data_IF_642046319645
#
_entry.id   IF_642046319645
#
_cell.length_a   1.000
_cell.length_b   1.000
_cell.length_c   1.000
_cell.angle_alpha   90.00
_cell.angle_beta   90.00
_cell.angle_gamma   90.00
#
_symmetry.space_group_name_H-M   'P 1'
#
loop_
_entity.id
_entity.type
_entity.pdbx_description
1 polymer ?
#
# COMPACT_ATOMS: atom_id res chain seq x y z
N UNK A 1 12.73 7.31 -15.02
CA UNK A 1 13.60 6.65 -13.95
C UNK A 1 13.26 5.64 -13.42
N UNK A 2 14.49 4.86 -13.38
CA UNK A 2 14.26 3.57 -12.70
C UNK A 2 15.08 3.82 -11.28
N UNK A 3 14.27 2.90 -9.82
CA UNK A 3 14.90 3.29 -8.96
C UNK A 3 14.65 1.52 -8.32
N UNK A 4 15.62 1.59 -7.86
CA UNK A 4 15.82 0.23 -6.59
C UNK A 4 15.99 0.52 -5.26
N UNK A 5 15.30 -0.14 -4.30
CA UNK A 5 14.99 0.28 -3.15
C UNK A 5 14.65 -1.34 -2.40
N UNK A 6 15.71 -1.37 -1.34
CA UNK A 6 15.23 -2.22 -0.47
C UNK A 6 14.38 -2.26 0.82
N UNK A 7 14.08 -3.43 1.28
CA UNK A 7 12.60 -3.15 1.76
C UNK A 7 12.59 -2.89 2.90
N UNK A 8 14.23 -2.62 3.19
CA UNK A 8 14.49 -1.51 4.80
C UNK A 8 14.33 0.12 4.31
N UNK A 9 14.29 0.40 3.32
CA UNK A 9 14.28 1.31 2.72
C UNK A 9 13.42 2.51 2.02
N UNK A 10 12.27 1.71 1.86
CA UNK A 10 11.11 1.74 0.87
C UNK A 10 10.58 2.84 1.53
N UNK A 11 10.14 2.32 2.35
CA UNK A 11 9.01 3.34 3.12
C UNK A 11 9.93 4.30 4.52
N UNK A 12 9.51 5.60 4.68
CA UNK A 12 9.69 6.63 5.90
C UNK A 12 10.00 6.06 6.97
N UNK A 13 9.24 5.02 7.42
CA UNK A 13 8.84 4.54 8.69
C UNK A 13 9.86 2.93 8.60
N UNK A 14 10.89 3.12 7.95
CA UNK A 14 11.44 1.92 8.11
C UNK A 14 12.80 1.91 8.75
N UNK A 15 12.97 1.02 9.31
CA UNK A 15 14.18 0.77 10.37
C UNK A 15 15.96 1.20 9.60
N UNK A 16 16.26 0.84 8.74
CA UNK A 16 17.43 1.68 8.12
C UNK A 16 17.38 3.20 7.46
N UNK A 17 16.39 3.76 7.61
CA UNK A 17 15.90 5.07 7.21
C UNK A 17 16.00 5.89 8.80
N UNK A 18 17.40 6.97 8.29
CA UNK A 18 17.25 8.14 9.60
C UNK A 18 15.72 8.82 9.98
N UNK A 19 15.38 8.65 10.77
CA UNK A 19 14.60 9.90 11.39
C UNK A 19 14.64 11.15 10.82
N UNK A 20 13.46 11.29 9.90
CA UNK A 20 13.20 12.65 9.34
C UNK A 20 13.64 12.61 7.95
N UNK A 21 14.36 11.54 7.48
CA UNK A 21 14.59 11.38 5.76
C UNK A 21 13.76 10.36 5.26
N UNK A 22 13.49 11.26 3.96
CA UNK A 22 12.52 10.34 3.25
C UNK A 22 12.88 8.85 2.80
N UNK A 23 11.77 8.15 2.62
CA UNK A 23 12.06 6.51 1.95
C UNK A 23 12.06 7.01 0.64
N UNK A 24 12.92 5.50 0.00
CA UNK A 24 12.73 5.32 -1.56
C UNK A 24 11.31 6.01 -2.24
N UNK A 25 10.57 5.18 -1.70
CA UNK A 25 8.93 5.50 -2.59
C UNK A 25 8.21 6.79 -2.95
N UNK A 26 8.65 7.41 -1.64
CA UNK A 26 8.49 8.91 -1.13
C UNK A 26 9.34 9.62 -1.90
N UNK A 27 10.64 9.41 -2.03
CA UNK A 27 11.40 10.48 -3.12
C UNK A 27 11.03 10.03 -4.77
N UNK A 28 10.95 8.83 -4.86
CA UNK A 28 11.05 8.32 -6.03
C UNK A 28 9.45 8.46 -7.21
N UNK A 29 8.56 8.41 -6.35
CA UNK A 29 7.05 8.43 -6.71
C UNK A 29 6.23 7.52 -7.77
N UNK A 30 6.90 6.10 -7.31
CA UNK A 30 6.85 5.20 -8.42
C UNK A 30 5.43 5.36 -9.36
N UNK A 31 5.08 5.16 -10.52
CA UNK A 31 3.92 4.53 -10.77
C UNK A 31 4.06 3.14 -11.09
N UNK A 32 4.82 2.50 -10.76
CA UNK A 32 4.35 0.84 -11.42
C UNK A 32 5.80 0.67 -10.13
N UNK A 33 5.06 -0.67 -9.10
CA UNK A 33 6.48 -1.51 -8.35
C UNK A 33 5.99 -3.06 -9.18
N UNK A 34 7.46 -3.53 -8.94
CA UNK A 34 7.46 -4.64 -8.20
C UNK A 34 8.04 -5.16 -7.31
N UNK A 35 7.38 -5.96 -6.37
CA UNK A 35 7.70 -6.59 -4.79
C UNK A 35 7.57 -7.97 -4.71
N UNK A 36 8.01 -8.39 -3.63
CA UNK A 36 7.97 -9.81 -2.90
C UNK A 36 6.76 -9.87 -1.92
N UNK A 37 6.38 -10.79 -1.52
CA UNK A 37 5.07 -10.73 -0.60
C UNK A 37 6.09 -10.13 1.00
N UNK A 38 7.23 -10.48 1.79
CA UNK A 38 7.73 -9.74 2.21
C UNK A 38 7.22 -8.04 2.18
N UNK A 39 7.73 -7.24 1.44
CA UNK A 39 7.50 -5.95 0.97
C UNK A 39 6.17 -5.58 1.68
N UNK A 40 5.51 -6.28 1.31
CA UNK A 40 3.82 -6.33 0.69
C UNK A 40 3.17 -6.11 2.21
N UNK A 41 3.72 -7.21 3.12
CA UNK A 41 3.76 -7.53 4.66
C UNK A 41 4.08 -6.16 4.81
N UNK A 42 5.21 -5.85 5.01
CA UNK A 42 5.78 -4.79 5.60
C UNK A 42 4.88 -3.00 5.35
N UNK A 43 4.54 -3.43 4.05
CA UNK A 43 3.79 -2.18 3.78
C UNK A 43 2.22 -2.14 4.62
N UNK A 44 1.59 -3.30 4.76
CA UNK A 44 0.38 -4.09 5.22
C UNK A 44 0.67 -3.42 7.06
N UNK A 45 1.78 -3.68 7.57
CA UNK A 45 2.29 -3.33 9.06
C UNK A 45 2.61 -1.83 8.73
N UNK A 46 2.87 -1.04 8.50
CA UNK A 46 3.17 0.15 8.31
C UNK A 46 1.45 1.03 8.17
N UNK A 47 0.45 0.74 7.33
CA UNK A 47 -0.55 0.95 7.13
C UNK A 47 -1.34 0.84 8.30
N UNK A 48 -1.22 -0.36 9.02
CA UNK A 48 -1.67 -0.30 10.12
C UNK A 48 -1.08 0.13 11.57
N UNK A 49 0.45 0.58 11.38
CA UNK A 49 0.83 1.31 12.57
C UNK A 49 0.26 2.50 12.26
N UNK A 50 0.05 3.16 11.13
CA UNK A 50 -0.26 4.51 10.76
C UNK A 50 -1.84 4.98 11.29
N UNK A 51 -2.86 3.96 10.98
CA UNK A 51 -4.13 3.65 11.73
C UNK A 51 -4.32 3.81 13.30
N UNK A 52 -3.32 2.69 13.58
CA UNK A 52 -3.08 2.66 15.36
C UNK A 52 -2.58 4.51 16.32
N UNK A 53 -1.62 4.86 15.44
CA UNK A 53 -1.39 6.23 15.62
C UNK A 53 -2.61 7.25 15.38
N UNK A 54 -2.81 6.88 14.28
CA UNK A 54 -4.52 7.95 14.40
C UNK A 54 -5.78 8.44 15.35
N UNK A 55 -5.68 7.10 16.57
CA UNK A 55 -6.70 6.95 17.24
C UNK A 55 -7.99 6.55 16.72
N UNK A 56 -8.74 6.41 17.75
CA UNK A 56 -9.97 5.42 17.73
C UNK A 56 -10.69 5.71 16.18
N UNK A 57 -11.13 7.08 16.33
CA UNK A 57 -11.93 7.81 15.55
C UNK A 57 -12.02 7.28 14.12
N UNK A 58 -10.08 7.64 13.61
CA UNK A 58 -10.05 7.90 12.51
C UNK A 58 -9.86 6.19 12.06
N UNK A 59 -9.72 5.46 12.56
CA UNK A 59 -9.92 3.53 12.55
C UNK A 59 -11.20 3.40 12.25
N UNK A 60 -12.29 3.45 13.17
CA UNK A 60 -13.66 3.33 12.53
C UNK A 60 -13.71 3.98 11.12
N UNK A 61 -13.66 5.30 11.02
CA UNK A 61 -13.80 5.53 9.53
C UNK A 61 -13.02 4.86 8.61
N UNK A 62 -12.19 5.02 8.49
CA UNK A 62 -11.30 3.79 7.79
C UNK A 62 -11.76 2.99 7.46
N UNK A 63 -11.87 1.86 8.62
CA UNK A 63 -12.85 0.85 8.51
C UNK A 63 -14.32 0.83 7.74
N UNK A 64 -14.85 1.53 7.90
CA UNK A 64 -16.13 1.83 7.17
C UNK A 64 -16.06 2.12 5.92
N UNK A 65 -14.92 3.02 5.58
CA UNK A 65 -14.24 3.55 4.10
C UNK A 65 -13.77 2.19 3.17
N UNK A 66 -13.09 1.10 4.10
CA UNK A 66 -12.26 0.29 3.67
C UNK A 66 -13.77 -0.96 3.21
N UNK A 67 -14.43 -1.08 3.76
CA UNK A 67 -15.91 -2.41 3.45
C UNK A 67 -16.83 -1.40 2.58
N UNK A 68 -16.63 -0.16 2.55
CA UNK A 68 -17.33 0.67 1.43
C UNK A 68 -16.71 0.59 0.15
N UNK A 69 -15.42 0.42 0.07
CA UNK A 69 -14.41 0.52 -1.36
C UNK A 69 -14.80 -0.63 -1.64
N UNK A 70 -14.61 -1.59 -0.57
CA UNK A 70 -14.32 -3.27 -0.93
C UNK A 70 -15.32 -3.39 -1.91
N UNK A 71 -16.76 -3.18 -1.44
CA UNK A 71 -18.51 -3.32 -1.68
C UNK A 71 -18.41 -2.72 -3.10
N UNK A 72 -17.78 -1.58 -3.35
CA UNK A 72 -17.96 -0.68 -4.48
C UNK A 72 -17.07 -1.67 -5.65
N UNK A 73 -15.88 -1.63 -5.51
CA UNK A 73 -14.93 -2.43 -6.13
C UNK A 73 -15.07 -3.80 -6.42
N UNK A 74 -15.83 -4.55 -6.18
CA UNK A 74 -16.87 -5.98 -6.42
C UNK A 74 -17.63 -5.67 -7.49
N UNK A 75 -18.33 -3.99 -7.32
CA UNK A 75 -19.62 -4.10 -8.65
C UNK A 75 -18.82 -3.37 -9.78
N UNK A 76 -17.50 -3.29 -9.40
CA UNK A 76 -16.91 -2.98 -11.11
C UNK A 76 -16.71 -1.54 -11.21
N UNK A 77 -16.95 -0.42 -10.07
CA UNK A 77 -16.78 0.75 -9.75
C UNK A 77 -15.59 1.61 -8.96
N UNK A 78 -15.06 2.71 -9.63
CA UNK A 78 -14.09 3.09 -8.61
C UNK A 78 -14.82 4.16 -7.80
N UNK A 79 -14.05 4.34 -6.44
CA UNK A 79 -14.39 5.29 -5.75
C UNK A 79 -13.30 6.71 -5.26
N UNK A 80 -13.28 7.49 -6.36
CA UNK A 80 -12.11 8.43 -6.21
C UNK A 80 -12.25 9.57 -5.73
N UNK A 81 -12.98 9.66 -4.74
CA UNK A 81 -13.94 10.66 -3.52
C UNK A 81 -12.80 10.48 -2.24
N UNK A 82 -13.18 8.90 -2.02
CA UNK A 82 -12.79 8.18 -0.83
C UNK A 82 -11.15 8.29 -0.86
N UNK A 83 -10.98 7.65 -2.09
CA UNK A 83 -9.65 7.46 -2.09
C UNK A 83 -8.94 8.72 -2.41
N UNK A 84 -9.39 9.89 -2.25
CA UNK A 84 -8.75 10.87 -2.15
C UNK A 84 -8.36 11.60 -0.41
N UNK A 85 -9.89 11.24 0.37
CA UNK A 85 -9.82 11.69 1.35
C UNK A 85 -9.25 10.70 2.75
N UNK A 86 -9.59 9.31 2.36
CA UNK A 86 -9.56 8.86 3.37
C UNK A 86 -8.33 8.13 3.24
N UNK A 87 -7.85 7.41 1.99
CA UNK A 87 -7.10 7.00 1.53
C UNK A 87 -5.76 7.21 1.28
N UNK A 88 -5.52 8.92 1.12
CA UNK A 88 -4.56 9.82 0.49
C UNK A 88 -3.21 9.35 1.78
N UNK A 89 -3.24 9.28 2.65
CA UNK A 89 -2.66 9.05 3.94
C UNK A 89 -1.68 7.80 3.69
N UNK A 90 -2.75 6.85 3.29
CA UNK A 90 -1.62 5.56 2.98
C UNK A 90 -0.75 5.39 1.69
N UNK A 91 -1.67 6.10 0.20
CA UNK A 91 -0.94 5.77 -0.83
C UNK A 91 0.06 6.92 -0.74
N UNK A 92 0.26 7.49 0.41
CA UNK A 92 1.29 8.69 0.69
C UNK A 92 2.79 7.78 1.11
N UNK A 93 2.27 7.22 1.51
CA UNK A 93 3.21 5.99 2.18
C UNK A 93 4.45 5.27 1.01
N UNK A 94 3.84 5.44 -0.59
CA UNK A 94 4.17 4.77 -1.77
C UNK A 94 4.12 5.76 -2.48
N UNK A 95 4.86 7.44 -2.26
CA UNK A 95 4.58 8.40 -3.02
C UNK A 95 3.37 8.93 -3.61
N UNK A 96 2.27 8.07 -3.74
CA UNK A 96 1.28 8.67 -3.95
C UNK A 96 0.78 8.47 -5.24
N UNK A 97 1.56 7.73 -6.37
CA UNK A 97 1.67 7.91 -7.44
C UNK A 97 1.12 6.26 -8.17
N UNK A 98 1.40 5.27 -7.51
CA UNK A 98 1.36 3.76 -7.53
C UNK A 98 0.16 3.78 -8.51
N UNK A 99 0.08 2.68 -9.35
CA UNK A 99 -1.06 2.34 -10.85
C UNK A 99 -0.99 0.98 -10.95
N UNK A 100 0.44 0.21 -10.53
CA UNK A 100 0.35 -1.03 -10.97
C UNK A 100 1.40 -1.62 -9.51
N UNK A 101 0.99 -2.46 -8.99
CA UNK A 101 1.78 -3.70 -7.87
C UNK A 101 1.85 -5.00 -8.82
N UNK A 102 3.18 -5.42 -8.73
CA UNK A 102 3.61 -6.69 -9.02
C UNK A 102 4.10 -7.19 -8.14
N UNK A 103 3.16 -8.79 -7.48
CA UNK A 103 3.78 -9.67 -6.92
C UNK A 103 4.39 -10.77 -7.13
N UNK A 104 5.58 -11.09 -6.47
CA UNK A 104 5.93 -12.76 -7.21
C UNK A 104 6.90 -13.50 -6.13
N UNK A 105 7.12 -14.82 -6.31
CA UNK A 105 8.08 -15.18 -5.54
C UNK A 105 7.53 -15.78 -4.28
N UNK A 106 6.78 -15.66 -3.88
CA UNK A 106 5.79 -16.61 -2.62
C UNK A 106 4.12 -16.52 -2.68
N UNK A 107 3.47 -17.15 -2.12
CA UNK A 107 2.67 -17.06 -1.43
C UNK A 107 2.37 -15.52 -0.46
N UNK A 108 0.93 -14.91 -1.11
CA UNK A 108 0.79 -13.97 -0.23
C UNK A 108 -0.47 -13.81 0.61
N UNK A 109 -0.76 -13.76 1.49
CA UNK A 109 -2.06 -13.59 1.99
C UNK A 109 -3.35 -13.20 1.46
N UNK A 110 -4.47 -13.62 1.10
CA UNK A 110 -5.57 -12.78 0.94
C UNK A 110 -5.74 -11.45 1.88
N UNK A 111 -5.68 -11.36 3.20
CA UNK A 111 -6.21 -10.73 3.48
C UNK A 111 -4.92 -9.16 2.88
N UNK A 112 -3.54 -9.48 3.39
CA UNK A 112 -2.82 -8.15 2.61
C UNK A 112 -2.97 -8.38 1.25
N UNK A 113 -3.15 -8.98 0.58
CA UNK A 113 -4.21 -8.86 -0.92
C UNK A 113 -5.26 -7.46 -1.16
N UNK A 114 -5.75 -8.00 -0.23
CA UNK A 114 -7.53 -7.21 -0.68
C UNK A 114 -7.24 -5.72 -0.11
N UNK A 115 -6.38 -5.76 1.11
CA UNK A 115 -5.95 -4.36 2.20
C UNK A 115 -4.67 -3.79 0.73
N UNK A 116 -3.93 -4.28 0.24
CA UNK A 116 -3.33 -3.29 -0.45
C UNK A 116 -4.33 -2.62 -1.92
N UNK A 117 -4.95 -3.99 -2.09
CA UNK A 117 -5.94 -3.60 -3.47
C UNK A 117 -6.69 -2.44 -3.60
N UNK A 118 -7.12 -2.32 -2.15
CA UNK A 118 -8.38 -1.27 -1.71
C UNK A 118 -7.62 -0.09 -1.54
N UNK A 119 -6.45 -0.16 -0.60
CA UNK A 119 -5.75 0.89 0.37
C UNK A 119 -4.69 1.95 -0.71
N UNK A 120 -4.37 0.96 -1.67
CA UNK A 120 -3.02 1.35 -2.61
C UNK A 120 -3.38 1.49 -4.23
N UNK A 121 -3.68 0.91 -4.47
CA UNK A 121 -3.60 0.43 -6.18
C UNK A 121 -4.79 -0.71 -6.31
N UNK A 122 -6.06 -0.80 -7.49
CA UNK A 122 -6.81 -1.58 -7.66
C UNK A 122 -6.12 -2.59 -8.70
N UNK A 123 -5.06 -2.13 -9.00
CA UNK A 123 -3.31 -3.15 -9.98
C UNK A 123 -2.75 -3.95 -9.65
N UNK A 124 -3.29 -4.84 -8.75
CA UNK A 124 -2.47 -5.73 -7.82
C UNK A 124 -2.32 -7.09 -8.71
N UNK A 125 -1.42 -7.26 -9.19
CA UNK A 125 -0.92 -8.52 -10.03
C UNK A 125 -0.28 -10.04 -9.03
N UNK A 126 -0.60 -10.67 -8.80
CA UNK A 126 0.33 -11.65 -8.65
C UNK A 126 1.01 -12.82 -9.63
N UNK A 127 1.80 -12.97 -10.00
CA UNK A 127 2.71 -13.82 -10.61
C UNK A 127 3.17 -14.85 -9.82
N UNK A 128 3.00 -15.95 -10.37
CA UNK A 128 3.01 -17.59 -9.46
C UNK A 128 4.72 -17.68 -10.61
N UNK A 129 5.66 -18.20 -10.07
CA UNK A 129 6.22 -18.33 -11.13
C UNK A 129 7.42 -19.52 -9.98
N UNK A 130 7.36 -21.15 -11.04
CA UNK A 130 7.89 -21.92 -9.74
C UNK A 130 9.39 -22.45 -11.28
N UNK A 131 10.79 -21.98 -10.92
CA UNK A 131 11.85 -22.44 -11.28
C UNK A 131 11.88 -23.70 -11.78
#
# INVERSE_FOLDING_TARGET
SIGYSTPLTMIDTSSKIKKGTRGDASVLHPTCMTAVPLILDRIYKGVNEKLSKAGPLKRVLFDFAFEYKRTWMKRGFSTPLIDRMVFAQTRKLLGGRIRLILCGGAPLSPDTHELIKVCLCEGVIQGYGLT
#
